data_IF_160668639608
#
_entry.id   IF_160668639608
#
_cell.length_a   1.000
_cell.length_b   1.000
_cell.length_c   1.000
_cell.angle_alpha   90.00
_cell.angle_beta   90.00
_cell.angle_gamma   90.00
#
_symmetry.space_group_name_H-M   'P 1'
#
loop_
_entity.id
_entity.type
_entity.pdbx_description
1 polymer ?
#
# COMPACT_ATOMS: atom_id res chain seq x y z
N UNK A 1 27.61 1.67 -3.33
CA UNK A 1 26.37 1.24 -2.53
C UNK A 1 25.82 2.03 -3.46
N UNK A 2 24.54 1.80 -4.28
CA UNK A 2 23.58 1.83 -5.11
C UNK A 2 22.57 2.36 -3.48
N UNK A 3 22.12 4.05 -4.26
CA UNK A 3 20.96 4.43 -2.90
C UNK A 3 19.94 3.18 -3.24
N UNK A 4 19.36 3.21 -2.61
CA UNK A 4 17.99 2.15 -2.42
C UNK A 4 16.99 3.27 -2.43
N UNK A 5 16.23 2.47 -4.11
CA UNK A 5 15.01 3.41 -4.25
C UNK A 5 14.01 3.36 -3.43
N UNK A 6 14.02 4.92 -2.75
CA UNK A 6 12.77 4.83 -1.67
C UNK A 6 11.68 5.46 -2.27
N UNK A 7 10.71 4.85 -1.97
CA UNK A 7 9.01 5.05 -2.74
C UNK A 7 8.45 5.55 -1.55
N UNK A 8 8.01 6.95 -1.33
CA UNK A 8 6.79 7.14 -0.09
C UNK A 8 5.55 7.64 -0.54
N UNK A 9 4.51 6.62 -0.25
CA UNK A 9 3.36 7.14 -0.02
C UNK A 9 2.71 7.34 1.15
N UNK A 10 1.99 8.75 1.31
CA UNK A 10 1.14 9.40 2.55
C UNK A 10 -0.15 9.36 1.82
N UNK A 11 -0.93 8.18 3.06
CA UNK A 11 -2.74 7.99 2.81
C UNK A 11 -2.99 8.49 4.06
N UNK A 12 -4.21 8.89 3.63
CA UNK A 12 -4.70 9.42 4.62
C UNK A 12 -5.95 8.53 5.41
N UNK A 13 -6.92 8.81 4.31
CA UNK A 13 -8.33 8.45 5.06
C UNK A 13 -8.78 6.61 4.14
N UNK A 14 -8.78 5.59 4.86
CA UNK A 14 -9.39 4.55 4.36
C UNK A 14 -11.08 4.89 3.49
N UNK A 15 -11.27 4.51 2.11
CA UNK A 15 -11.99 4.55 1.94
C UNK A 15 -12.60 3.03 1.03
N UNK A 16 -13.98 3.22 0.48
CA UNK A 16 -14.98 2.41 -0.01
C UNK A 16 -13.59 2.10 -1.31
N UNK A 17 -13.27 0.66 -1.72
CA UNK A 17 -13.08 0.20 -3.00
C UNK A 17 -13.18 0.68 -4.23
N UNK A 18 -12.46 1.58 -4.59
CA UNK A 18 -12.80 1.99 -5.65
C UNK A 18 -13.13 0.92 -6.96
N UNK A 19 -14.39 1.33 -7.53
CA UNK A 19 -14.50 0.58 -9.01
C UNK A 19 -13.78 0.34 -9.85
N UNK A 20 -12.45 1.57 -9.96
CA UNK A 20 -12.16 1.45 -11.08
C UNK A 20 -10.79 0.36 -11.00
N UNK A 21 -10.73 -0.19 -9.54
CA UNK A 21 -9.54 -0.94 -9.28
C UNK A 21 -10.10 -2.32 -9.83
N UNK A 22 -11.09 -2.77 -9.97
CA UNK A 22 -12.21 -3.93 -10.06
C UNK A 22 -11.45 -4.75 -11.43
N UNK A 23 -11.23 -4.23 -12.51
CA UNK A 23 -10.62 -4.55 -13.93
C UNK A 23 -9.09 -4.91 -13.95
N UNK A 24 -8.38 -4.38 -13.03
CA UNK A 24 -7.09 -4.55 -12.59
C UNK A 24 -6.75 -5.76 -11.54
N UNK A 25 -7.74 -6.60 -10.94
CA UNK A 25 -7.78 -8.02 -10.38
C UNK A 25 -7.77 -9.14 -11.01
N UNK A 26 -6.76 -9.97 -10.87
CA UNK A 26 -6.77 -11.06 -11.05
C UNK A 26 -7.75 -12.34 -10.76
N UNK A 27 -8.15 -13.62 -11.58
CA UNK A 27 -8.97 -14.15 -10.67
C UNK A 27 -8.61 -14.82 -9.74
N UNK A 28 -9.23 -14.98 -8.58
CA UNK A 28 -9.29 -14.93 -6.97
C UNK A 28 -8.46 -13.73 -6.47
N UNK A 29 -8.28 -12.95 -7.10
CA UNK A 29 -7.65 -11.77 -6.30
C UNK A 29 -9.19 -10.75 -5.85
N UNK A 30 -8.99 -10.81 -4.31
CA UNK A 30 -9.92 -9.84 -3.70
C UNK A 30 -9.24 -8.45 -2.78
N UNK A 31 -9.70 -7.31 -3.32
CA UNK A 31 -9.77 -6.06 -3.18
C UNK A 31 -9.57 -6.16 -1.05
N UNK A 32 -9.23 -5.64 -0.28
CA UNK A 32 -9.28 -5.68 1.49
C UNK A 32 -9.31 -4.53 1.99
N UNK A 33 -8.87 -3.55 1.60
CA UNK A 33 -8.46 -2.25 2.02
C UNK A 33 -8.31 -1.41 1.07
N UNK A 34 -8.71 -0.05 0.84
CA UNK A 34 -8.38 1.02 0.15
C UNK A 34 -8.07 2.20 0.86
N UNK A 35 -7.09 3.21 0.62
CA UNK A 35 -6.99 4.17 1.30
C UNK A 35 -6.26 5.24 0.13
N UNK A 36 -6.69 6.50 0.22
CA UNK A 36 -6.09 7.81 -0.56
C UNK A 36 -5.90 8.56 0.36
N UNK A 37 -5.58 10.01 -0.55
CA UNK A 37 -5.09 10.81 -0.13
C UNK A 37 -5.68 11.97 -1.65
N UNK A 38 -5.54 13.45 -1.32
CA UNK A 38 -6.01 14.08 -2.19
C UNK A 38 -5.71 14.16 -3.96
N UNK A 39 -4.32 12.90 -3.85
CA UNK A 39 -3.76 12.68 -5.26
C UNK A 39 -3.36 11.03 -5.69
N UNK A 40 -3.24 10.49 -4.45
CA UNK A 40 -2.97 8.96 -4.36
C UNK A 40 -3.47 7.84 -3.81
N UNK A 41 -4.00 7.16 -4.73
CA UNK A 41 -4.84 5.71 -3.66
C UNK A 41 -3.83 4.74 -4.02
N UNK A 42 -4.11 4.13 -2.99
CA UNK A 42 -3.31 2.25 -2.68
C UNK A 42 -4.33 1.34 -1.79
N UNK A 43 -5.02 0.34 -3.27
CA UNK A 43 -5.00 -0.59 -2.70
C UNK A 43 -4.59 -2.35 -2.29
N UNK A 44 -4.92 -2.31 -0.78
CA UNK A 44 -4.10 -3.77 -0.79
C UNK A 44 -5.20 -4.47 -0.81
N UNK A 45 -4.43 -5.47 -2.02
CA UNK A 45 -5.45 -7.13 -2.26
C UNK A 45 -4.88 -8.42 -1.58
N UNK A 46 -5.63 -9.12 -1.81
CA UNK A 46 -5.29 -10.95 -1.27
C UNK A 46 -3.98 -11.02 -1.71
N UNK A 47 -3.37 -10.59 -3.17
CA UNK A 47 -2.11 -11.11 -3.50
C UNK A 47 -0.86 -9.74 -3.38
N UNK A 48 -1.12 -8.57 -3.47
CA UNK A 48 -0.46 -7.27 -3.97
C UNK A 48 -0.69 -5.88 -3.06
N UNK A 49 0.10 -4.94 -3.32
CA UNK A 49 -0.06 -3.53 -2.99
C UNK A 49 -0.28 -3.04 -4.31
N UNK A 50 -1.69 -2.28 -5.01
CA UNK A 50 -1.65 -1.31 -5.71
C UNK A 50 -1.44 -0.15 -5.64
N UNK A 51 -0.72 0.59 -6.22
CA UNK A 51 -0.62 2.30 -5.76
C UNK A 51 -1.15 3.04 -7.32
N UNK A 52 -1.85 3.84 -7.10
CA UNK A 52 -2.58 4.94 -8.00
C UNK A 52 -1.79 5.93 -7.65
N UNK A 53 -0.79 6.54 -8.96
CA UNK A 53 -0.27 8.19 -8.66
C UNK A 53 -0.93 8.99 -9.56
N UNK A 54 -1.68 10.12 -9.46
CA UNK A 54 -2.09 10.66 -10.41
C UNK A 54 -1.37 11.96 -10.39
N UNK A 55 -0.30 11.72 -11.63
CA UNK A 55 0.76 12.76 -12.56
C UNK A 55 0.12 13.70 -12.90
N UNK A 56 0.47 15.14 -12.89
CA UNK A 56 0.11 16.60 -13.87
C UNK A 56 -0.96 17.13 -13.06
N UNK A 57 -1.36 18.63 -13.65
CA UNK A 57 -1.47 19.70 -12.93
C UNK A 57 -3.40 19.00 -13.14
N UNK A 58 -3.99 18.33 -14.16
CA UNK A 58 -5.00 17.86 -14.32
C UNK A 58 -5.06 16.52 -13.61
N UNK A 59 -4.16 15.51 -13.13
CA UNK A 59 -5.00 14.63 -12.49
C UNK A 59 -5.10 13.06 -13.28
N UNK A 60 -5.54 13.46 -15.07
CA UNK A 60 -5.57 12.61 -15.59
C UNK A 60 -4.63 11.54 -16.18
N UNK A 61 -3.27 11.71 -15.96
CA UNK A 61 -2.02 10.87 -16.10
C UNK A 61 -2.05 9.76 -14.90
N UNK A 62 -2.28 9.15 -14.73
CA UNK A 62 -2.27 8.35 -13.75
C UNK A 62 -0.85 6.32 -13.68
N UNK A 63 -0.09 6.61 -13.07
CA UNK A 63 0.51 5.54 -13.42
C UNK A 63 0.20 4.73 -11.67
N UNK A 64 0.41 3.33 -12.58
CA UNK A 64 -0.03 2.22 -11.55
C UNK A 64 1.37 1.47 -11.41
N UNK A 65 1.74 1.66 -9.95
CA UNK A 65 2.71 0.81 -9.56
C UNK A 65 1.57 -0.71 -8.79
N UNK A 66 2.31 -1.91 -8.86
CA UNK A 66 1.99 -2.95 -8.29
C UNK A 66 2.97 -3.79 -8.08
N UNK A 67 3.05 -3.92 -6.58
CA UNK A 67 3.74 -4.75 -5.60
C UNK A 67 3.37 -5.85 -5.21
N UNK A 68 3.51 -7.08 -5.47
CA UNK A 68 3.38 -8.65 -5.67
C UNK A 68 4.35 -8.65 -3.89
N UNK A 69 2.99 -9.23 -3.15
CA UNK A 69 3.50 -9.35 -1.71
C UNK A 69 4.42 -10.57 -1.57
N UNK A 70 4.78 -11.54 -2.69
CA UNK A 70 5.87 -12.60 -2.69
C UNK A 70 7.07 -12.04 -3.23
N UNK A 71 7.40 -10.75 -3.02
CA UNK A 71 8.73 -10.07 -3.48
C UNK A 71 9.27 -9.42 -2.10
N UNK A 72 8.51 -9.19 -1.37
CA UNK A 72 8.39 -8.52 0.49
C UNK A 72 9.57 -9.77 1.27
N UNK A 73 10.70 -8.81 1.23
CA UNK A 73 12.06 -9.83 1.58
C UNK A 73 11.67 -9.17 3.13
N UNK A 74 11.25 -8.23 3.67
CA UNK A 74 11.07 -7.64 5.36
C UNK A 74 9.53 -6.99 5.21
N UNK A 75 9.45 -6.50 6.31
CA UNK A 75 7.98 -5.64 6.57
C UNK A 75 8.14 -5.08 7.78
N UNK A 76 7.57 -4.16 8.02
CA UNK A 76 7.31 -3.44 9.53
C UNK A 76 6.08 -2.95 9.86
N UNK A 77 5.42 -2.47 10.50
CA UNK A 77 4.27 -1.48 11.17
C UNK A 77 5.04 -1.21 12.46
N UNK A 78 3.82 0.08 12.33
CA UNK A 78 3.68 0.81 13.64
C UNK A 78 2.51 1.86 14.05
N UNK A 79 2.13 1.64 14.78
CA UNK A 79 0.62 2.17 14.81
C UNK A 79 1.30 3.71 15.47
N UNK A 80 0.00 4.55 15.11
CA UNK A 80 0.04 5.87 15.74
C UNK A 80 0.26 6.10 17.17
N UNK A 81 0.77 7.29 17.28
CA UNK A 81 0.95 7.65 18.79
C UNK A 81 0.54 8.49 19.05
N UNK A 82 0.66 8.77 20.52
CA UNK A 82 0.14 10.12 21.30
C UNK A 82 0.49 11.34 20.35
N UNK A 83 1.68 11.13 19.92
CA UNK A 83 2.05 12.75 19.17
C UNK A 83 1.61 12.40 17.48
N UNK A 84 2.37 11.47 17.31
CA UNK A 84 1.97 11.17 15.68
C UNK A 84 0.87 10.13 15.46
N UNK A 85 -0.03 10.90 14.89
CA UNK A 85 -1.82 10.71 14.00
C UNK A 85 -1.55 9.46 13.43
N UNK A 86 -0.42 9.25 12.53
CA UNK A 86 -0.35 8.61 11.58
C UNK A 86 0.19 7.28 11.99
N UNK A 87 -0.58 6.00 11.63
CA UNK A 87 0.42 4.60 11.51
C UNK A 87 1.38 4.48 10.19
N UNK A 88 1.90 3.49 10.18
CA UNK A 88 3.00 3.23 9.11
C UNK A 88 2.92 2.00 8.85
N UNK A 89 3.58 1.63 7.73
CA UNK A 89 3.84 0.67 7.01
C UNK A 89 5.30 0.80 6.13
N UNK A 90 6.03 -0.09 6.42
CA UNK A 90 7.26 -0.01 5.72
C UNK A 90 7.27 -1.48 5.35
N UNK A 91 7.83 -1.72 3.82
CA UNK A 91 8.21 -2.79 2.97
C UNK A 91 9.34 -2.61 2.42
N UNK A 92 10.16 -3.86 2.26
CA UNK A 92 11.77 -4.04 1.79
C UNK A 92 11.33 -5.11 0.75
N UNK A 93 11.90 -4.88 -0.34
CA UNK A 93 12.21 -5.62 -1.22
C UNK A 93 13.50 -5.61 -1.94
N UNK A 94 13.90 -6.46 -2.88
CA UNK A 94 15.30 -6.60 -3.62
C UNK A 94 15.47 -5.08 -4.86
N UNK A 95 14.14 -4.37 -4.87
CA UNK A 95 14.50 -3.67 -5.30
C UNK A 95 13.96 -2.18 -4.93
N UNK A 96 14.24 -2.07 -3.49
CA UNK A 96 13.81 -1.53 -2.50
C UNK A 96 12.95 -0.81 -1.65
N UNK A 97 12.69 0.19 -0.98
CA UNK A 97 12.21 0.61 0.14
C UNK A 97 10.82 1.22 -0.02
N UNK A 98 9.59 0.55 0.06
CA UNK A 98 8.38 1.46 -0.10
C UNK A 98 7.98 1.72 1.71
N UNK A 99 7.68 3.07 1.62
CA UNK A 99 6.74 3.56 3.25
C UNK A 99 5.60 3.82 3.06
N UNK A 100 4.66 3.51 3.86
CA UNK A 100 3.09 3.62 3.40
C UNK A 100 3.03 4.05 4.64
N UNK A 101 2.39 5.54 4.73
CA UNK A 101 1.41 6.67 5.88
C UNK A 101 0.58 6.32 5.98
N UNK A 102 -0.24 6.15 6.88
CA UNK A 102 -1.77 6.00 6.76
C UNK A 102 -2.27 6.79 7.86
N UNK A 103 -3.34 6.79 7.53
CA UNK A 103 -3.73 8.87 8.53
C UNK A 103 -4.73 8.30 9.88
N UNK A 104 -5.43 8.83 10.41
CA UNK A 104 -5.83 8.64 11.53
C UNK A 104 -6.83 7.36 11.23
N UNK A 105 -7.25 6.86 12.32
CA UNK A 105 -8.19 5.51 12.48
C UNK A 105 -7.86 4.12 11.45
N UNK A 106 -7.30 3.88 10.41
CA UNK A 106 -6.47 3.51 9.80
C UNK A 106 -5.70 2.21 10.77
N UNK A 107 -6.25 1.07 10.44
CA UNK A 107 -6.34 -0.44 11.30
C UNK A 107 -4.80 -0.56 10.80
N UNK A 108 -4.04 -0.45 11.44
CA UNK A 108 -2.42 -0.77 10.73
C UNK A 108 -2.36 -2.05 11.08
N UNK A 109 -2.73 -3.42 12.13
CA UNK A 109 -2.56 -4.65 12.44
C UNK A 109 -3.25 -5.29 11.70
N UNK A 110 -4.61 -4.76 10.94
CA UNK A 110 -5.85 -5.67 10.14
C UNK A 110 -5.01 -5.87 8.34
N UNK A 111 -3.87 -4.92 8.15
CA UNK A 111 -2.83 -5.10 7.30
C UNK A 111 -1.73 -5.32 7.24
N UNK A 112 -0.98 -5.06 8.77
CA UNK A 112 0.14 -6.36 9.14
C UNK A 112 -0.63 -7.45 9.08
N UNK A 113 -1.57 -8.02 9.48
CA UNK A 113 -1.98 -9.50 9.04
C UNK A 113 -2.31 -9.86 8.29
N UNK A 114 -2.78 -8.76 7.07
CA UNK A 114 -2.88 -9.29 5.32
C UNK A 114 -1.50 -9.47 4.90
N UNK A 115 -0.22 -8.62 5.33
CA UNK A 115 0.69 -8.74 4.74
C UNK A 115 1.09 -10.06 5.22
N UNK A 116 1.19 -10.62 6.71
CA UNK A 116 2.13 -11.46 7.04
C UNK A 116 1.31 -12.74 6.34
N UNK A 117 0.06 -12.92 6.07
CA UNK A 117 -0.93 -14.10 5.78
C UNK A 117 -0.19 -14.35 4.19
N UNK A 118 0.11 -13.14 3.35
CA UNK A 118 0.36 -13.35 2.16
C UNK A 118 1.72 -13.34 1.83
N UNK A 119 2.41 -12.77 3.02
CA UNK A 119 4.02 -13.21 2.51
C UNK A 119 4.43 -14.59 3.18
N UNK A 120 3.71 -15.13 4.14
CA UNK A 120 4.40 -15.95 5.01
C UNK A 120 3.82 -17.42 4.78
N UNK A 121 2.41 -17.37 4.25
CA UNK A 121 1.97 -18.64 3.68
C UNK A 121 1.61 -18.96 1.70
N UNK A 122 2.66 -17.90 1.29
CA UNK A 122 2.77 -18.38 0.08
C UNK A 122 3.77 -19.67 0.12
N UNK A 123 3.24 -20.45 0.27
CA UNK A 123 3.94 -21.47 -0.54
C UNK A 123 3.17 -22.66 -1.38
#
# INVERSE_FOLDING_TARGET
MEAALLMNWTLQQEIPIPADVMPLLTEGEQPVAAFKTFRDAAIFTTKRLIVRDAQGMTGRKVEIYSLPYSTINMWSSENAGVLDWNSEIELWTRAGHIKVKLGKGADVRRLDSLISWAVLQAH
#
